data_IF_145680827010
#
_entry.id   IF_145680827010
#
_cell.length_a   1.000
_cell.length_b   1.000
_cell.length_c   1.000
_cell.angle_alpha   90.00
_cell.angle_beta   90.00
_cell.angle_gamma   90.00
#
_symmetry.space_group_name_H-M   'P 1'
#
loop_
_entity.id
_entity.type
_entity.pdbx_description
1 polymer ?
#
# COMPACT_ATOMS: atom_id res chain seq x y z
N UNK A 1 -36.43 18.95 50.60
CA UNK A 1 -34.79 18.59 49.73
C UNK A 1 -34.21 19.27 49.39
N UNK A 2 -33.56 19.90 50.17
CA UNK A 2 -32.53 21.34 49.80
C UNK A 2 -31.52 20.48 48.67
N UNK A 3 -31.52 20.54 47.28
CA UNK A 3 -30.30 20.79 46.19
C UNK A 3 -29.51 21.19 46.51
N UNK A 4 -28.33 20.35 46.83
CA UNK A 4 -26.95 21.33 47.44
C UNK A 4 -26.04 21.94 46.29
N UNK A 5 -26.00 23.32 46.53
CA UNK A 5 -25.00 23.87 45.64
C UNK A 5 -24.22 23.48 44.64
N UNK A 6 -23.69 22.51 45.68
CA UNK A 6 -22.23 21.75 44.69
C UNK A 6 -22.43 21.06 43.58
N UNK A 7 -23.56 20.63 43.59
CA UNK A 7 -24.33 19.45 42.65
C UNK A 7 -24.47 20.35 41.26
N UNK A 8 -24.92 21.93 41.24
CA UNK A 8 -25.17 22.63 40.12
C UNK A 8 -23.38 22.87 39.55
N UNK A 9 -22.91 23.55 40.26
CA UNK A 9 -21.60 23.74 40.04
C UNK A 9 -20.45 23.09 39.48
N UNK A 10 -20.53 21.78 39.75
CA UNK A 10 -19.85 20.77 39.12
C UNK A 10 -20.75 20.26 38.15
N UNK A 11 -22.19 20.23 37.47
CA UNK A 11 -22.79 20.25 36.48
C UNK A 11 -22.17 21.13 35.56
N UNK A 12 -21.94 22.13 36.15
CA UNK A 12 -21.58 23.83 34.92
C UNK A 12 -20.44 23.44 35.27
N UNK A 13 -19.26 23.09 35.43
CA UNK A 13 -18.44 22.68 34.93
C UNK A 13 -18.12 21.74 34.14
N UNK A 14 -18.35 20.42 34.38
CA UNK A 14 -18.81 19.51 32.89
C UNK A 14 -19.75 19.88 31.98
N UNK A 15 -20.40 20.72 31.82
CA UNK A 15 -21.00 21.42 30.48
C UNK A 15 -19.94 22.15 30.01
N UNK A 16 -19.54 23.00 30.43
CA UNK A 16 -18.45 23.95 29.96
C UNK A 16 -17.23 23.38 29.23
N UNK A 17 -16.63 22.03 30.27
CA UNK A 17 -15.25 21.19 29.46
C UNK A 17 -16.29 20.58 28.20
N UNK A 18 -17.75 19.93 28.17
CA UNK A 18 -17.57 19.32 27.27
C UNK A 18 -18.26 20.37 25.64
N UNK A 19 -18.38 21.42 25.86
CA UNK A 19 -18.52 22.51 25.56
C UNK A 19 -17.08 23.13 25.05
N UNK A 20 -16.18 23.07 25.15
CA UNK A 20 -14.65 23.04 25.21
C UNK A 20 -13.97 22.06 23.98
N UNK A 21 -14.47 20.78 24.60
CA UNK A 21 -14.11 19.78 23.81
C UNK A 21 -14.70 19.66 22.35
N UNK A 22 -15.99 20.02 22.32
CA UNK A 22 -16.64 20.22 20.92
C UNK A 22 -16.11 21.12 20.17
N UNK A 23 -15.42 22.28 21.08
CA UNK A 23 -14.50 23.32 19.85
C UNK A 23 -13.12 22.99 19.69
N UNK A 24 -12.82 22.33 19.87
CA UNK A 24 -11.31 21.93 20.08
C UNK A 24 -11.24 20.73 18.82
N UNK A 25 -12.26 19.89 18.85
CA UNK A 25 -12.38 18.55 18.10
C UNK A 25 -12.92 19.26 16.56
N UNK A 26 -13.75 20.73 16.99
CA UNK A 26 -13.86 21.18 15.50
C UNK A 26 -12.76 22.01 14.82
N UNK A 27 -11.68 22.47 15.56
CA UNK A 27 -10.77 23.20 14.90
C UNK A 27 -9.41 22.13 14.36
N UNK A 28 -9.87 20.91 15.41
CA UNK A 28 -8.76 19.67 14.86
C UNK A 28 -9.13 18.78 12.89
N UNK A 29 -10.54 19.05 13.41
CA UNK A 29 -11.50 18.33 12.17
C UNK A 29 -10.82 19.52 11.11
N UNK A 30 -11.06 20.73 11.11
CA UNK A 30 -10.33 22.24 10.44
C UNK A 30 -9.03 21.61 10.03
N UNK A 31 -8.02 21.89 10.80
CA UNK A 31 -7.03 21.44 10.07
C UNK A 31 -6.29 20.24 10.02
N UNK A 32 -7.33 19.27 10.10
CA UNK A 32 -7.01 17.88 9.00
C UNK A 32 -8.12 18.49 7.78
N UNK A 33 -8.66 18.77 7.35
CA UNK A 33 -9.50 19.29 6.15
C UNK A 33 -7.87 20.45 5.92
N UNK A 34 -7.72 21.11 6.26
CA UNK A 34 -6.78 22.07 5.04
C UNK A 34 -5.51 21.46 5.40
N UNK A 35 -5.08 20.07 6.21
CA UNK A 35 -4.04 19.38 5.82
C UNK A 35 -4.16 18.79 4.60
N UNK A 36 -5.47 17.99 4.35
CA UNK A 36 -5.94 17.28 3.64
C UNK A 36 -5.53 18.40 1.97
N UNK A 37 -6.29 19.40 1.95
CA UNK A 37 -6.11 20.56 0.81
C UNK A 37 -4.82 20.76 0.85
N UNK A 38 -3.88 21.42 1.38
CA UNK A 38 -2.69 21.33 1.44
C UNK A 38 -2.31 20.08 0.95
N UNK A 39 -2.02 19.19 1.01
CA UNK A 39 -1.17 17.98 1.03
C UNK A 39 -2.11 17.14 -0.67
N UNK A 40 -3.15 17.31 -1.07
CA UNK A 40 -3.33 17.35 -2.19
C UNK A 40 -3.13 18.48 -3.46
N UNK A 41 -2.93 19.77 -3.35
CA UNK A 41 -2.41 20.47 -3.49
C UNK A 41 -0.95 20.42 -3.97
N UNK A 42 0.17 19.63 -3.01
CA UNK A 42 1.38 19.06 -3.17
C UNK A 42 1.47 17.59 -3.79
N UNK A 43 0.85 17.41 -4.11
CA UNK A 43 0.57 15.78 -4.42
C UNK A 43 2.13 15.23 -5.21
N UNK A 44 2.67 16.14 -5.72
CA UNK A 44 3.51 16.00 -6.76
C UNK A 44 5.00 15.35 -6.23
N UNK A 45 5.11 16.55 -5.13
CA UNK A 45 6.58 16.17 -4.49
C UNK A 45 6.48 15.66 -3.40
N UNK A 46 4.35 14.86 -2.43
CA UNK A 46 4.56 14.19 -1.29
C UNK A 46 4.73 12.64 -2.50
N UNK A 47 3.96 12.90 -3.30
CA UNK A 47 4.03 11.22 -4.13
C UNK A 47 6.02 10.69 -4.63
N UNK A 48 6.63 11.91 -5.30
CA UNK A 48 8.16 11.48 -5.04
C UNK A 48 8.70 11.45 -3.33
N UNK A 49 8.32 12.01 -2.34
CA UNK A 49 8.79 11.52 -1.38
C UNK A 49 8.93 10.24 -1.15
N UNK A 50 7.35 9.40 -1.05
CA UNK A 50 7.05 8.17 -0.69
C UNK A 50 7.83 7.02 -1.91
N UNK A 51 7.60 7.67 -2.82
CA UNK A 51 8.39 6.80 -4.05
C UNK A 51 9.81 6.68 -3.83
N UNK A 52 10.60 7.10 -3.39
CA UNK A 52 11.98 7.52 -3.53
C UNK A 52 12.67 6.27 -2.65
N UNK A 53 11.72 5.85 -1.73
CA UNK A 53 12.62 4.04 -0.85
C UNK A 53 12.44 2.97 -2.05
N UNK A 54 11.80 3.01 -3.32
CA UNK A 54 11.41 2.12 -3.69
C UNK A 54 12.22 2.18 -4.67
N UNK A 55 12.80 3.62 -5.56
CA UNK A 55 13.29 3.82 -7.04
C UNK A 55 14.30 2.89 -7.29
N UNK A 56 15.38 2.89 -5.95
CA UNK A 56 17.15 1.97 -6.02
C UNK A 56 16.65 0.91 -6.35
N UNK A 57 15.87 -0.14 -5.62
CA UNK A 57 14.96 -1.39 -6.73
C UNK A 57 14.28 -1.46 -8.05
N UNK A 58 13.63 -0.46 -8.31
CA UNK A 58 13.31 -0.51 -9.57
C UNK A 58 13.93 -0.41 -10.43
N UNK A 59 14.93 0.27 -10.14
CA UNK A 59 16.84 0.66 -11.19
C UNK A 59 17.10 -0.62 -11.13
N UNK A 60 17.26 -1.13 -10.44
CA UNK A 60 18.29 -3.04 -10.37
C UNK A 60 17.44 -3.85 -11.01
N UNK A 61 16.03 -3.80 -10.94
CA UNK A 61 14.79 -4.82 -11.40
C UNK A 61 14.71 -4.55 -12.67
N UNK A 62 14.69 -3.38 -13.21
CA UNK A 62 14.66 -3.06 -14.52
C UNK A 62 12.94 -3.00 -14.49
N UNK A 63 12.75 -2.44 -13.38
CA UNK A 63 10.77 -2.63 -13.10
C UNK A 63 10.01 -1.45 -13.38
N UNK A 64 8.73 -1.15 -13.64
CA UNK A 64 8.57 -0.13 -13.67
C UNK A 64 6.88 -0.06 -12.51
N UNK A 65 6.29 0.85 -12.68
CA UNK A 65 4.78 1.14 -11.90
C UNK A 65 3.83 0.75 -12.65
N UNK A 66 3.34 0.01 -12.57
CA UNK A 66 2.00 -0.36 -13.42
C UNK A 66 0.84 -0.20 -12.88
N UNK A 67 -0.52 1.06 -13.20
CA UNK A 67 -1.28 0.79 -12.38
C UNK A 67 -2.41 -0.20 -13.47
N UNK A 68 -3.59 -1.16 -12.42
CA UNK A 68 -3.98 -2.23 -12.71
C UNK A 68 -5.35 -1.75 -13.02
N UNK A 69 -6.31 -0.04 -12.60
CA UNK A 69 -7.36 0.49 -13.67
C UNK A 69 -7.13 1.55 -13.42
N UNK A 70 -8.35 2.46 -13.96
CA UNK A 70 -8.24 3.52 -15.04
C UNK A 70 -8.62 4.43 -13.37
N UNK A 71 -9.24 3.88 -12.35
CA UNK A 71 -8.95 4.50 -11.21
C UNK A 71 -8.27 4.73 -10.16
N UNK A 72 -7.38 3.94 -10.20
CA UNK A 72 -6.44 3.91 -9.47
C UNK A 72 -5.64 5.23 -8.98
N UNK A 73 -5.07 5.70 -9.90
CA UNK A 73 -4.89 7.10 -9.93
C UNK A 73 -5.36 7.95 -8.84
N UNK A 74 -6.90 8.29 -9.13
CA UNK A 74 -7.56 9.13 -8.50
C UNK A 74 -7.51 8.82 -6.95
N UNK A 75 -7.61 7.45 -6.55
CA UNK A 75 -7.98 6.85 -5.33
C UNK A 75 -6.91 6.84 -4.91
N UNK A 76 -5.33 6.79 -5.64
CA UNK A 76 -3.73 7.29 -4.83
C UNK A 76 -3.80 8.42 -4.27
N UNK A 77 -3.81 9.23 -5.25
CA UNK A 77 -4.30 10.83 -4.99
C UNK A 77 -4.78 11.03 -3.56
N UNK A 78 -6.50 10.58 -3.46
CA UNK A 78 -7.33 10.79 -2.35
C UNK A 78 -6.69 10.21 -1.39
N UNK A 79 -6.01 8.90 -1.04
CA UNK A 79 -5.99 8.28 0.63
C UNK A 79 -4.31 9.02 0.75
N UNK A 80 -3.36 9.07 -0.41
CA UNK A 80 -2.19 10.14 -0.26
C UNK A 80 -2.47 10.79 0.83
N UNK A 81 -3.14 11.90 -0.05
CA UNK A 81 -3.41 13.34 0.64
C UNK A 81 -4.38 13.48 1.92
N UNK A 82 -4.92 12.55 2.05
CA UNK A 82 -5.86 11.79 3.53
C UNK A 82 -4.96 11.81 4.20
N UNK A 83 -3.83 10.70 4.34
CA UNK A 83 -2.79 10.41 5.32
C UNK A 83 -1.79 11.16 5.20
N UNK A 84 -0.92 12.39 4.49
CA UNK A 84 -0.66 13.33 4.19
C UNK A 84 -1.07 14.49 5.19
N UNK A 85 -2.02 15.33 5.23
CA UNK A 85 -2.96 15.90 5.74
C UNK A 85 -2.87 15.38 6.74
N UNK A 86 -2.98 14.46 7.81
CA UNK A 86 -3.13 13.83 8.81
C UNK A 86 -1.66 14.22 9.41
N UNK A 87 -0.42 13.72 8.83
CA UNK A 87 0.71 14.41 9.14
C UNK A 87 0.85 15.95 8.95
N UNK A 88 0.79 17.09 8.30
CA UNK A 88 0.49 17.90 8.47
C UNK A 88 -0.28 18.51 9.34
N UNK A 89 -1.97 18.22 9.75
CA UNK A 89 -2.60 18.96 10.71
C UNK A 89 -2.00 18.21 12.05
N UNK A 90 -1.18 17.23 12.38
CA UNK A 90 -0.58 16.98 13.26
C UNK A 90 -0.30 17.71 14.58
N UNK A 91 0.74 18.47 14.23
CA UNK A 91 1.07 19.32 14.74
C UNK A 91 0.09 20.25 16.08
N UNK A 92 -0.98 20.75 14.40
CA UNK A 92 -1.88 21.34 15.24
C UNK A 92 -2.78 20.66 16.36
N UNK A 93 -3.38 19.36 16.08
CA UNK A 93 -4.15 18.43 16.53
C UNK A 93 -3.26 17.94 18.02
N UNK A 94 -2.12 17.88 17.90
CA UNK A 94 -1.44 18.01 19.19
C UNK A 94 -1.49 19.38 19.98
N UNK A 95 -1.26 20.43 19.42
CA UNK A 95 -1.73 21.60 20.76
C UNK A 95 -3.41 21.70 20.83
N UNK A 96 -4.09 20.87 19.98
CA UNK A 96 -5.92 21.11 20.42
C UNK A 96 -5.81 20.13 21.66
N UNK A 97 -4.90 19.27 21.43
CA UNK A 97 -5.30 17.83 22.22
C UNK A 97 -4.87 18.39 23.84
N UNK A 98 -3.44 18.72 23.73
CA UNK A 98 -2.74 19.44 25.25
C UNK A 98 -3.52 20.79 25.88
N UNK A 99 -4.09 21.57 25.24
CA UNK A 99 -4.56 22.68 25.49
C UNK A 99 -5.98 21.92 26.01
N UNK A 100 -6.94 20.81 25.45
CA UNK A 100 -7.86 20.61 25.90
C UNK A 100 -7.15 19.47 27.62
N UNK A 101 -6.50 19.32 27.75
CA UNK A 101 -5.88 18.82 28.93
C UNK A 101 -5.50 19.31 30.03
N UNK A 102 -4.93 20.61 29.69
CA UNK A 102 -4.03 21.52 30.31
C UNK A 102 -5.28 22.37 31.66
N UNK A 103 -6.17 22.55 31.41
CA UNK A 103 -7.26 23.00 32.17
C UNK A 103 -7.95 22.00 33.26
N UNK A 104 -7.79 20.61 33.36
CA UNK A 104 -7.82 19.72 33.95
C UNK A 104 -7.36 19.28 35.26
N UNK A 105 -5.95 20.09 34.64
CA UNK A 105 -4.69 20.04 35.31
C UNK A 105 -4.18 20.91 36.79
N UNK A 106 -3.87 20.42 37.77
CA UNK A 106 -3.55 20.98 38.91
C UNK A 106 -2.23 22.17 38.68
N UNK A 107 -2.27 23.50 39.20
CA UNK A 107 -1.08 24.43 39.02
C UNK A 107 0.53 24.20 38.42
N UNK A 108 0.60 23.03 39.60
CA UNK A 108 1.78 22.50 39.95
C UNK A 108 2.12 21.57 38.87
N UNK A 109 1.45 20.80 38.20
CA UNK A 109 1.15 19.53 37.41
C UNK A 109 1.41 20.37 35.58
N UNK A 110 1.31 22.08 35.24
CA UNK A 110 1.30 22.64 33.83
C UNK A 110 2.27 22.50 33.62
N UNK A 111 3.05 23.15 34.28
CA UNK A 111 4.68 23.32 33.68
C UNK A 111 4.92 22.35 33.08
N UNK A 112 5.17 21.37 33.78
CA UNK A 112 6.21 20.33 33.03
C UNK A 112 5.08 19.53 31.80
N UNK A 113 3.82 19.65 31.91
CA UNK A 113 3.37 18.75 31.16
C UNK A 113 3.32 20.38 29.79
N UNK A 114 3.29 21.42 29.82
CA UNK A 114 3.01 22.53 28.88
C UNK A 114 4.17 22.02 28.18
N UNK A 115 5.10 21.50 28.34
CA UNK A 115 6.66 20.57 27.28
C UNK A 115 6.16 19.52 26.67
N UNK A 116 4.93 18.78 27.28
CA UNK A 116 4.50 17.31 26.27
C UNK A 116 4.74 17.69 25.35
N UNK A 117 3.58 18.88 24.82
CA UNK A 117 2.69 19.07 23.56
C UNK A 117 4.12 19.18 22.75
N UNK A 118 5.54 20.13 22.68
CA UNK A 118 6.34 20.18 21.65
C UNK A 118 6.96 18.80 21.74
N UNK A 119 7.59 18.28 22.81
CA UNK A 119 8.03 17.36 22.73
C UNK A 119 7.35 15.92 21.91
N UNK A 120 6.16 15.88 21.94
CA UNK A 120 4.96 15.12 20.93
C UNK A 120 5.46 15.09 19.57
N UNK A 121 5.15 16.62 19.22
CA UNK A 121 5.35 16.81 18.19
C UNK A 121 6.82 16.43 17.43
N UNK A 122 8.05 16.50 18.49
CA UNK A 122 9.17 16.02 18.19
C UNK A 122 9.30 14.78 17.96
N UNK A 123 8.79 13.57 18.95
CA UNK A 123 8.52 12.52 18.58
C UNK A 123 8.03 11.87 17.13
N UNK A 124 6.61 12.25 17.03
CA UNK A 124 6.01 12.05 16.22
C UNK A 124 6.89 12.44 15.04
N UNK A 125 7.41 13.21 14.50
CA UNK A 125 8.55 13.98 13.31
C UNK A 125 9.43 12.82 13.44
N UNK A 126 10.36 12.49 14.64
CA UNK A 126 11.46 11.04 14.53
C UNK A 126 11.08 10.21 14.17
N UNK A 127 9.50 10.10 14.63
CA UNK A 127 8.90 8.32 14.44
C UNK A 127 8.70 7.94 13.10
N UNK A 128 8.66 9.40 11.79
CA UNK A 128 7.97 9.57 10.64
C UNK A 128 9.74 9.34 9.86
N UNK A 129 10.50 9.92 10.69
CA UNK A 129 11.63 9.78 9.68
C UNK A 129 12.43 8.46 10.09
N UNK A 130 12.48 7.84 11.15
CA UNK A 130 13.40 6.50 11.61
C UNK A 130 12.12 5.52 10.68
N UNK A 131 10.89 6.10 10.16
CA UNK A 131 10.29 5.09 9.62
C UNK A 131 11.09 5.14 8.07
N UNK A 132 10.79 6.47 7.23
CA UNK A 132 11.07 6.80 6.53
C UNK A 132 12.80 6.42 6.24
N UNK A 133 13.68 6.47 6.97
CA UNK A 133 15.06 5.83 6.85
C UNK A 133 15.04 4.26 6.95
N UNK A 134 13.92 3.70 7.42
CA UNK A 134 14.10 1.33 7.27
C UNK A 134 13.76 1.35 6.35
N UNK A 135 12.25 2.12 5.09
CA UNK A 135 11.95 1.09 4.09
C UNK A 135 12.79 0.93 3.47
N UNK A 136 13.93 1.54 2.51
CA UNK A 136 14.77 1.16 1.68
C UNK A 136 15.09 -0.43 1.89
N UNK A 137 15.43 -0.67 3.57
CA UNK A 137 16.35 -1.56 4.35
C UNK A 137 14.83 -2.96 3.85
N UNK A 138 13.82 -2.59 4.22
CA UNK A 138 12.72 -3.22 4.37
C UNK A 138 12.42 -3.81 2.81
N UNK A 139 12.26 -3.10 1.89
CA UNK A 139 12.29 -3.27 0.58
C UNK A 139 13.39 -4.24 0.23
N UNK A 140 14.50 -3.76 0.80
CA UNK A 140 15.25 -4.37 -0.19
C UNK A 140 15.48 -5.87 0.04
N UNK A 141 15.03 -6.06 1.37
CA UNK A 141 14.96 -7.48 1.79
C UNK A 141 14.04 -8.09 1.41
N UNK A 142 12.40 -7.38 1.02
CA UNK A 142 11.65 -8.32 0.59
C UNK A 142 11.88 -8.49 -0.76
N UNK A 143 12.71 -7.64 -1.50
CA UNK A 143 13.07 -7.65 -3.14
C UNK A 143 13.87 -8.72 -3.00
N UNK A 144 14.79 -9.16 -1.98
CA UNK A 144 15.92 -10.03 -1.97
C UNK A 144 15.25 -11.29 -2.37
N UNK A 145 13.83 -11.57 -1.89
CA UNK A 145 13.12 -12.82 -2.89
C UNK A 145 13.09 -13.24 -4.03
N UNK A 146 12.98 -11.61 -4.44
CA UNK A 146 12.45 -12.10 -6.07
C UNK A 146 13.62 -12.72 -6.87
N UNK A 147 15.26 -12.78 -6.16
CA UNK A 147 16.36 -13.42 -6.49
C UNK A 147 16.15 -15.04 -6.37
N UNK A 148 15.42 -15.36 -5.55
CA UNK A 148 14.99 -17.18 -5.96
C UNK A 148 13.87 -17.65 -6.63
N UNK A 149 13.36 -16.81 -7.85
CA UNK A 149 12.60 -16.76 -8.78
C UNK A 149 13.21 -16.62 -9.78
N UNK A 150 12.96 -17.75 -10.84
CA UNK A 150 13.48 -16.96 -11.97
C UNK A 150 12.63 -16.75 -13.12
N UNK A 151 12.67 -15.75 -14.34
CA UNK A 151 11.78 -15.35 -14.83
C UNK A 151 10.81 -14.37 -14.38
N UNK A 152 10.87 -13.62 -13.59
CA UNK A 152 9.69 -12.82 -12.87
C UNK A 152 10.21 -11.85 -12.76
N UNK A 153 9.36 -10.87 -13.53
CA UNK A 153 9.62 -9.55 -13.56
C UNK A 153 8.66 -8.34 -12.59
N UNK A 154 9.44 -7.90 -11.56
CA UNK A 154 8.16 -7.13 -10.50
C UNK A 154 7.76 -5.86 -11.42
N UNK A 155 6.62 -5.78 -11.34
CA UNK A 155 5.54 -4.71 -12.17
C UNK A 155 4.89 -4.13 -10.73
N UNK A 156 5.31 -2.86 -10.46
CA UNK A 156 4.75 -2.64 -8.40
C UNK A 156 3.47 -2.04 -9.36
N UNK A 157 2.88 -2.10 -8.44
CA UNK A 157 1.62 -1.89 -8.58
C UNK A 157 1.64 0.00 -7.32
N UNK A 158 1.74 1.14 -8.15
CA UNK A 158 2.08 2.07 -7.54
C UNK A 158 1.16 2.36 -5.94
N UNK A 159 -0.08 2.24 -6.62
CA UNK A 159 -1.11 2.29 -5.26
C UNK A 159 -0.61 1.76 -3.98
N UNK A 160 -0.50 0.44 -4.16
CA UNK A 160 -0.57 -0.38 -3.19
C UNK A 160 0.95 -0.05 -2.29
N UNK A 161 1.92 0.68 -2.96
CA UNK A 161 3.39 0.75 -2.63
C UNK A 161 3.66 1.77 -1.86
N UNK A 162 2.66 3.05 -2.51
CA UNK A 162 2.83 4.63 -1.79
C UNK A 162 1.91 3.93 -0.64
N UNK A 163 0.72 4.02 -0.67
CA UNK A 163 -0.21 3.43 0.84
C UNK A 163 0.26 3.18 1.48
N UNK A 164 1.65 1.68 1.22
CA UNK A 164 2.21 1.01 2.57
C UNK A 164 2.99 1.48 3.27
N UNK A 165 3.97 2.64 1.98
CA UNK A 165 4.70 3.52 2.56
C UNK A 165 4.30 4.60 3.72
N UNK A 166 3.34 5.30 3.13
CA UNK A 166 2.72 6.41 3.54
C UNK A 166 2.13 5.91 5.03
N UNK A 167 1.24 4.57 5.05
CA UNK A 167 0.34 4.21 6.21
C UNK A 167 1.88 3.74 7.22
N UNK A 168 2.97 3.27 7.01
CA UNK A 168 3.82 2.54 7.78
C UNK A 168 4.64 3.60 8.39
N UNK A 169 4.77 4.83 8.08
CA UNK A 169 5.46 6.34 8.32
C UNK A 169 4.44 7.15 9.25
N UNK A 170 2.76 7.05 8.90
CA UNK A 170 1.75 7.36 10.16
C UNK A 170 1.72 6.31 11.42
N UNK A 171 2.15 5.09 11.16
CA UNK A 171 1.92 4.75 12.27
C UNK A 171 3.02 4.22 13.13
N UNK A 172 4.52 4.89 12.47
CA UNK A 172 5.46 5.02 13.56
C UNK A 172 5.83 5.84 14.00
N UNK A 173 5.04 7.39 13.53
CA UNK A 173 4.68 8.58 14.02
C UNK A 173 3.75 8.42 15.39
N UNK A 174 2.80 7.90 14.99
CA UNK A 174 2.21 7.89 16.41
C UNK A 174 2.31 7.07 17.13
N UNK A 175 3.38 5.63 16.76
CA UNK A 175 3.88 4.34 18.04
C UNK A 175 4.81 5.08 18.91
N UNK A 176 5.31 6.77 18.05
CA UNK A 176 6.74 7.19 18.69
C UNK A 176 5.99 7.99 19.89
N UNK A 177 4.53 8.30 19.66
CA UNK A 177 3.67 9.61 20.81
C UNK A 177 3.74 8.13 22.16
N UNK A 178 3.86 7.05 22.54
CA UNK A 178 4.04 6.16 23.37
C UNK A 178 4.47 7.13 24.51
N UNK A 179 6.35 7.23 24.43
CA UNK A 179 6.54 7.98 25.37
C UNK A 179 5.86 9.10 26.51
N UNK A 180 4.91 9.61 25.87
CA UNK A 180 4.61 11.18 26.06
C UNK A 180 3.26 10.40 26.38
N UNK A 181 2.49 9.50 26.34
CA UNK A 181 1.88 9.00 26.74
C UNK A 181 1.85 8.37 27.83
N UNK A 182 2.66 7.33 28.18
CA UNK A 182 2.87 6.48 29.72
C UNK A 182 3.70 8.36 30.45
N UNK A 183 4.22 8.89 30.04
CA UNK A 183 4.49 9.89 30.67
C UNK A 183 3.63 10.93 31.46
N UNK A 184 2.89 11.01 30.54
CA UNK A 184 1.41 11.65 31.16
C UNK A 184 0.41 10.68 32.03
N UNK A 185 0.40 9.96 31.78
CA UNK A 185 -0.10 9.14 32.74
C UNK A 185 0.34 8.62 33.86
N UNK A 186 2.09 9.02 33.73
CA UNK A 186 2.33 8.21 35.35
C UNK A 186 2.55 10.04 35.91
N UNK A 187 2.58 11.39 34.86
CA UNK A 187 1.99 12.65 35.67
C UNK A 187 0.86 12.80 36.58
N UNK A 188 -0.12 12.21 36.04
CA UNK A 188 -1.61 12.04 36.51
C UNK A 188 -1.57 10.72 37.76
N UNK A 189 -0.87 10.26 37.86
CA UNK A 189 -0.44 9.16 38.91
C UNK A 189 -1.36 7.70 38.74
N UNK A 190 -1.75 7.52 37.38
CA UNK A 190 -2.29 6.38 37.13
C UNK A 190 -1.17 5.08 37.23
N UNK A 191 0.08 5.55 36.51
CA UNK A 191 1.49 4.42 36.33
C UNK A 191 2.37 5.68 37.23
N UNK A 192 3.32 4.41 37.60
CA UNK A 192 4.14 4.71 38.70
C UNK A 192 5.54 3.77 37.71
N UNK A 193 6.99 4.58 38.08
CA UNK A 193 8.20 3.50 37.52
C UNK A 193 8.32 1.99 37.87
N UNK A 194 7.87 2.18 39.06
CA UNK A 194 7.58 0.47 40.05
C UNK A 194 6.84 -0.62 39.16
N UNK A 195 5.50 0.07 38.72
CA UNK A 195 4.26 -0.35 38.04
C UNK A 195 4.88 -1.08 36.85
N UNK A 196 5.46 0.22 35.93
CA UNK A 196 6.10 -0.25 34.56
C UNK A 196 7.26 -1.08 34.40
N UNK A 197 7.79 -1.18 35.23
CA UNK A 197 9.21 -2.04 35.61
C UNK A 197 8.56 -3.42 35.54
N UNK A 198 7.49 -3.89 37.07
CA UNK A 198 6.95 -4.85 37.15
C UNK A 198 6.47 -5.47 36.23
N UNK A 199 5.84 -5.28 35.29
CA UNK A 199 5.06 -5.40 34.02
C UNK A 199 5.65 -4.99 32.90
N UNK A 200 7.23 -5.14 32.90
CA UNK A 200 7.50 -4.80 31.40
C UNK A 200 7.48 -5.79 30.69
N UNK A 201 7.48 -6.95 30.62
CA UNK A 201 7.54 -8.13 30.07
C UNK A 201 6.44 -8.16 29.05
N UNK A 202 4.89 -7.97 29.86
CA UNK A 202 3.70 -7.92 29.01
C UNK A 202 3.44 -6.75 28.14
N UNK A 203 4.13 -5.37 28.90
CA UNK A 203 4.12 -4.35 28.22
C UNK A 203 4.64 -4.68 26.53
N UNK A 204 5.91 -4.91 26.47
CA UNK A 204 6.63 -5.86 25.46
C UNK A 204 5.39 -6.26 24.64
N UNK A 205 5.16 -7.57 25.58
CA UNK A 205 3.99 -8.45 24.26
C UNK A 205 3.25 -7.55 23.41
N UNK A 206 2.41 -6.91 24.53
CA UNK A 206 1.68 -5.90 23.88
C UNK A 206 1.73 -4.91 22.96
N UNK A 207 2.94 -4.44 23.21
CA UNK A 207 3.75 -3.37 21.94
C UNK A 207 3.93 -4.29 21.11
N UNK A 208 4.10 -5.62 20.83
CA UNK A 208 4.67 -6.35 19.60
C UNK A 208 3.12 -6.51 19.00
N UNK A 209 1.82 -7.30 19.49
CA UNK A 209 0.51 -7.32 18.95
C UNK A 209 0.19 -5.89 18.63
N UNK A 210 0.13 -5.21 19.39
CA UNK A 210 0.16 -3.61 18.45
C UNK A 210 0.49 -3.47 17.51
N UNK A 211 1.98 -3.64 16.93
CA UNK A 211 2.79 -3.28 16.07
C UNK A 211 2.40 -4.38 15.09
N UNK A 212 2.12 -5.41 15.25
CA UNK A 212 1.15 -6.47 14.45
C UNK A 212 -0.13 -5.92 13.76
N UNK A 213 -0.45 -5.49 14.51
CA UNK A 213 -1.73 -4.64 14.23
C UNK A 213 -1.93 -3.18 13.49
N UNK A 214 -0.93 -2.50 13.97
CA UNK A 214 -0.71 -1.08 12.96
C UNK A 214 -0.26 -1.45 12.07
N UNK A 215 1.02 -2.25 11.88
CA UNK A 215 1.44 -2.70 10.58
C UNK A 215 0.61 -2.73 9.18
N UNK A 216 0.79 -1.84 8.06
CA UNK A 216 -0.32 -2.90 7.15
C UNK A 216 0.07 -4.07 6.48
N UNK A 217 1.19 -4.09 6.38
CA UNK A 217 1.61 -5.73 6.10
C UNK A 217 1.95 -6.37 6.61
N UNK A 218 1.84 -7.69 5.95
CA UNK A 218 1.09 -8.86 6.90
C UNK A 218 2.76 -9.77 7.09
N UNK A 219 3.84 -8.75 6.73
CA UNK A 219 5.59 -9.62 6.72
C UNK A 219 5.99 -9.26 8.21
N UNK A 220 6.59 -10.16 8.58
CA UNK A 220 7.06 -10.14 10.15
C UNK A 220 8.28 -9.14 9.98
N UNK A 221 9.13 -8.69 9.11
CA UNK A 221 10.28 -7.73 9.28
C UNK A 221 9.56 -6.07 9.40
N UNK A 222 8.43 -5.86 8.58
CA UNK A 222 8.30 -4.63 9.17
C UNK A 222 7.58 -4.55 10.54
N UNK A 223 7.16 -5.22 10.98
CA UNK A 223 6.69 -6.08 12.57
C UNK A 223 7.23 -5.69 13.14
N UNK A 224 9.04 -6.38 13.23
CA UNK A 224 9.86 -6.43 13.81
C UNK A 224 10.42 -5.10 13.75
N UNK A 225 10.35 -4.58 12.73
CA UNK A 225 11.30 -3.33 12.79
C UNK A 225 10.22 -2.36 13.19
N UNK A 226 9.04 -1.97 13.52
CA UNK A 226 7.92 -1.23 14.33
C UNK A 226 7.94 -1.42 15.84
N UNK A 227 8.10 -2.94 16.13
CA UNK A 227 7.61 -2.98 17.34
C UNK A 227 9.48 -3.07 18.13
N UNK A 228 10.69 -3.27 17.76
CA UNK A 228 11.59 -3.23 18.58
C UNK A 228 11.77 -1.71 19.03
N UNK A 229 12.01 -0.51 18.10
CA UNK A 229 12.16 0.66 18.53
C UNK A 229 10.64 1.23 19.38
N UNK A 230 9.88 0.47 19.25
CA UNK A 230 8.61 0.71 20.36
C UNK A 230 8.89 0.34 21.77
N UNK A 231 9.34 -0.91 21.58
CA UNK A 231 9.81 -1.39 23.18
C UNK A 231 11.09 -0.83 23.40
N UNK A 232 11.67 -0.26 22.60
CA UNK A 232 13.15 0.75 22.90
C UNK A 232 13.00 2.18 23.90
N UNK A 233 11.54 2.78 23.15
CA UNK A 233 10.45 3.63 23.79
C UNK A 233 10.04 3.24 24.78
N UNK A 234 9.30 2.58 25.12
CA UNK A 234 8.89 1.87 26.28
C UNK A 234 9.79 1.66 27.25
N UNK A 235 10.88 1.15 27.18
CA UNK A 235 12.29 0.97 28.08
C UNK A 235 12.64 2.52 28.80
N UNK A 236 12.99 3.31 27.59
CA UNK A 236 13.17 4.58 28.04
C UNK A 236 12.24 5.17 28.85
N UNK A 237 10.67 5.38 28.47
CA UNK A 237 9.61 5.86 29.37
C UNK A 237 9.73 5.67 30.74
N UNK A 238 10.23 4.21 31.02
CA UNK A 238 10.65 4.11 32.64
C UNK A 238 11.48 4.53 33.26
N UNK A 239 12.68 4.79 32.14
CA UNK A 239 13.43 5.81 32.31
C UNK A 239 13.32 7.16 33.10
N UNK A 240 12.61 7.45 32.37
CA UNK A 240 12.07 9.00 32.14
C UNK A 240 10.77 8.97 33.32
N UNK A 241 10.26 8.45 33.08
CA UNK A 241 8.57 7.87 34.44
C UNK A 241 9.80 8.51 35.93
N UNK A 242 10.78 7.14 35.94
CA UNK A 242 11.64 7.76 36.98
C UNK A 242 12.30 9.01 37.56
N UNK A 243 13.06 9.49 36.66
CA UNK A 243 13.66 10.91 36.52
C UNK A 243 12.44 11.88 36.88
N UNK A 244 11.43 12.11 36.54
CA UNK A 244 10.36 12.91 37.11
C UNK A 244 9.49 12.16 38.19
N UNK A 245 9.90 10.75 38.67
CA UNK A 245 8.84 10.96 40.23
C UNK A 245 9.65 12.13 41.49
N UNK A 246 8.42 12.81 42.05
CA UNK A 246 8.97 13.64 42.83
C UNK A 246 9.79 12.53 43.85
N UNK A 247 10.93 12.87 44.40
CA UNK A 247 11.56 12.67 45.51
C UNK A 247 11.35 13.68 46.59
N UNK A 248 10.58 12.62 47.29
CA UNK A 248 10.40 13.72 48.87
C UNK A 248 12.00 14.31 49.11
N UNK A 249 11.82 15.72 49.03
CA UNK A 249 12.97 16.86 48.94
C UNK A 249 13.99 16.78 48.08
N UNK A 250 13.94 16.87 47.26
CA UNK A 250 14.52 17.23 45.97
C UNK A 250 13.52 18.15 44.84
N UNK A 251 13.56 18.99 44.65
CA UNK A 251 13.90 19.92 43.13
C UNK A 251 13.77 18.96 41.97
N UNK A 252 12.88 18.51 40.93
CA UNK A 252 13.09 17.90 39.69
C UNK A 252 14.20 17.76 39.26
N UNK A 253 14.56 17.21 37.97
CA UNK A 253 15.74 17.67 36.95
C UNK A 253 15.34 18.94 35.99
N UNK A 254 16.44 19.46 35.86
CA UNK A 254 15.92 20.76 34.87
C UNK A 254 15.89 20.23 33.72
N UNK A 255 14.82 21.14 32.98
CA UNK A 255 14.45 21.18 31.74
C UNK A 255 15.54 20.58 30.91
N UNK A 256 16.20 21.28 30.96
CA UNK A 256 17.33 20.78 29.95
C UNK A 256 17.92 19.38 29.92
N UNK A 257 18.04 18.81 31.14
CA UNK A 257 18.39 17.21 31.29
C UNK A 257 17.64 16.45 30.48
N UNK A 258 15.83 17.09 30.71
CA UNK A 258 14.98 16.12 30.14
C UNK A 258 14.85 15.52 28.49
N UNK A 259 15.68 17.39 27.87
CA UNK A 259 16.11 17.06 26.25
C UNK A 259 16.83 16.37 25.85
N UNK A 260 17.81 16.19 26.62
CA UNK A 260 18.80 16.16 26.62
C UNK A 260 18.89 14.21 26.56
N UNK A 261 18.06 13.94 27.41
CA UNK A 261 17.79 12.56 27.92
C UNK A 261 16.50 11.34 26.72
N UNK A 262 15.35 12.55 26.90
CA UNK A 262 14.56 12.08 25.73
C UNK A 262 15.17 12.10 24.14
N UNK A 263 16.21 13.47 23.62
CA UNK A 263 16.62 13.08 22.75
C UNK A 263 17.77 11.80 22.00
N UNK A 264 18.39 11.60 23.38
CA UNK A 264 19.62 10.61 23.16
C UNK A 264 19.05 8.87 22.25
N UNK A 265 17.57 8.66 22.56
CA UNK A 265 17.14 6.95 22.22
C UNK A 265 16.98 7.54 20.65
N UNK A 266 16.03 8.75 20.72
CA UNK A 266 15.64 9.09 19.05
C UNK A 266 16.93 9.25 18.14
N UNK A 267 17.74 9.57 19.07
CA UNK A 267 19.60 9.83 17.93
C UNK A 267 20.10 8.53 17.93
N UNK A 268 19.92 7.46 18.63
CA UNK A 268 20.43 6.05 18.91
C UNK A 268 19.48 5.10 17.94
N UNK A 269 18.23 5.42 17.97
CA UNK A 269 17.28 5.00 16.84
C UNK A 269 17.82 5.44 15.43
N UNK A 270 17.76 6.72 15.04
CA UNK A 270 18.20 7.12 14.18
C UNK A 270 19.57 7.42 13.85
N UNK A 271 20.38 6.82 14.12
CA UNK A 271 21.55 6.40 14.10
C UNK A 271 21.57 5.00 13.61
N UNK A 272 21.06 4.26 14.04
CA UNK A 272 20.96 2.86 13.87
C UNK A 272 20.39 2.54 12.24
N UNK A 273 18.75 3.27 12.72
CA UNK A 273 18.44 3.56 11.24
C UNK A 273 19.03 3.86 10.15
N UNK A 274 19.80 4.88 10.16
CA UNK A 274 20.80 5.27 8.96
C UNK A 274 21.68 4.28 8.93
N UNK A 275 22.66 3.58 10.44
CA UNK A 275 23.72 2.91 10.00
C UNK A 275 23.14 1.33 9.31
N UNK A 276 21.77 1.08 9.49
CA UNK A 276 21.17 -0.25 8.87
C UNK A 276 20.97 0.33 6.99
N UNK A 277 20.62 1.43 7.07
CA UNK A 277 20.40 2.13 5.69
C UNK A 277 21.58 2.23 5.13
N UNK A 278 22.71 2.69 5.96
CA UNK A 278 24.33 2.82 5.51
C UNK A 278 25.37 1.40 4.66
N UNK A 279 24.87 0.39 6.16
CA UNK A 279 24.97 -0.80 5.39
C UNK A 279 24.80 -1.83 4.74
N UNK A 280 23.36 -1.59 4.53
CA UNK A 280 22.68 -2.47 3.41
C UNK A 280 22.75 -1.51 1.76
N UNK A 281 22.56 -0.18 1.79
CA UNK A 281 23.25 0.66 0.79
C UNK A 281 24.57 0.29 0.35
N UNK A 282 25.42 -0.46 0.98
CA UNK A 282 27.31 -0.80 0.70
C UNK A 282 27.26 -2.21 0.79
N UNK A 283 26.34 -3.01 0.85
CA UNK A 283 25.91 -4.12 0.86
C UNK A 283 25.60 -5.03 -0.52
N UNK A 284 26.30 -5.17 -1.80
CA UNK A 284 25.93 -5.23 -2.96
C UNK A 284 25.44 -6.83 -3.24
N UNK A 285 26.17 -7.56 -2.30
CA UNK A 285 25.92 -9.07 -2.02
C UNK A 285 25.07 -9.49 -1.72
N UNK A 286 23.97 -8.80 -1.07
CA UNK A 286 22.56 -9.55 -0.79
C UNK A 286 21.70 -8.89 -1.69
N UNK A 287 22.28 -8.18 -2.95
CA UNK A 287 21.54 -8.03 -4.09
C UNK A 287 22.32 -8.72 -4.92
N UNK A 288 22.45 -10.00 -4.93
CA UNK A 288 23.35 -10.31 -6.11
C UNK A 288 22.62 -10.22 -7.51
N UNK A 289 23.83 -9.23 -8.33
CA UNK A 289 23.50 -8.89 -9.55
C UNK A 289 22.65 -10.13 -10.11
N UNK A 290 21.11 -9.97 -11.00
CA UNK A 290 20.33 -10.67 -11.85
C UNK A 290 21.88 -10.20 -13.19
N UNK A 291 21.85 -11.15 -13.64
CA UNK A 291 23.49 -11.16 -14.53
C UNK A 291 22.77 -10.12 -15.96
N UNK A 292 22.70 -8.85 -15.46
CA UNK A 292 22.29 -8.02 -16.44
C UNK A 292 22.57 -8.79 -18.27
N UNK A 293 23.83 -8.81 -17.91
CA UNK A 293 24.17 -9.53 -19.41
C UNK A 293 23.06 -10.74 -19.95
N UNK A 294 22.96 -11.90 -18.87
CA UNK A 294 21.85 -12.64 -19.31
C UNK A 294 20.62 -12.13 -19.48
N UNK A 295 20.11 -11.30 -19.18
CA UNK A 295 18.55 -10.36 -18.78
C UNK A 295 18.80 -10.03 -20.33
N UNK A 296 19.57 -9.04 -20.66
CA UNK A 296 20.05 -8.55 -22.02
C UNK A 296 20.37 -9.34 -22.98
N UNK A 297 21.04 -10.23 -23.01
CA UNK A 297 20.75 -11.45 -23.66
C UNK A 297 19.60 -12.20 -24.60
N UNK A 298 19.09 -12.30 -23.15
CA UNK A 298 17.34 -13.07 -23.78
C UNK A 298 16.77 -12.38 -24.10
N UNK A 299 16.45 -10.74 -23.53
CA UNK A 299 15.83 -9.82 -24.09
C UNK A 299 16.07 -9.41 -25.54
N UNK A 300 17.62 -9.30 -26.06
CA UNK A 300 18.32 -9.71 -27.70
C UNK A 300 17.55 -10.57 -28.27
N UNK A 301 17.72 -11.95 -26.98
CA UNK A 301 17.03 -13.15 -27.97
C UNK A 301 15.54 -13.50 -28.30
N UNK A 302 14.65 -12.77 -27.42
CA UNK A 302 13.71 -12.65 -27.57
C UNK A 302 12.91 -11.96 -28.37
N UNK A 303 13.60 -10.61 -28.51
CA UNK A 303 13.44 -9.79 -29.60
C UNK A 303 13.99 -9.99 -31.37
N UNK A 304 15.10 -10.68 -31.39
CA UNK A 304 15.41 -12.06 -32.30
C UNK A 304 14.04 -12.74 -33.30
N UNK A 305 13.71 -13.54 -31.84
CA UNK A 305 12.91 -14.52 -32.28
C UNK A 305 11.45 -13.89 -32.28
N UNK A 306 11.02 -12.56 -31.57
CA UNK A 306 9.74 -12.01 -31.79
C UNK A 306 9.85 -11.53 -33.88
N UNK A 307 10.91 -10.66 -33.98
CA UNK A 307 11.22 -10.59 -35.60
C UNK A 307 11.23 -11.54 -36.54
N UNK A 308 11.83 -12.52 -36.49
CA UNK A 308 11.48 -14.11 -37.21
C UNK A 308 10.05 -14.31 -36.89
N UNK A 309 9.43 -14.29 -36.22
CA UNK A 309 8.08 -14.77 -36.02
C UNK A 309 7.45 -13.54 -37.08
N UNK A 310 7.53 -12.25 -37.04
CA UNK A 310 6.88 -11.24 -37.62
C UNK A 310 6.84 -11.69 -39.33
N UNK A 311 8.39 -11.78 -39.30
CA UNK A 311 8.90 -11.98 -40.80
C UNK A 311 8.20 -13.16 -41.32
N UNK A 312 7.72 -14.40 -40.37
CA UNK A 312 7.54 -15.78 -41.02
C UNK A 312 5.84 -14.84 -41.01
N UNK A 313 5.16 -14.51 -40.64
CA UNK A 313 3.84 -14.31 -40.44
C UNK A 313 3.91 -13.10 -41.59
N UNK A 314 4.56 -12.41 -41.96
CA UNK A 314 4.25 -11.62 -43.30
C UNK A 314 4.41 -12.27 -44.42
N UNK A 315 5.72 -13.10 -44.70
CA UNK A 315 6.15 -14.11 -46.08
C UNK A 315 4.43 -15.02 -46.02
N UNK A 316 3.72 -15.76 -45.07
CA UNK A 316 2.84 -16.58 -45.00
C UNK A 316 1.45 -15.73 -45.49
N UNK A 317 1.12 -14.48 -45.09
CA UNK A 317 0.41 -13.06 -45.39
C UNK A 317 0.56 -12.83 -47.20
N UNK A 318 1.95 -12.63 -47.82
CA UNK A 318 1.97 -12.10 -49.23
C UNK A 318 1.82 -13.37 -49.31
N UNK A 319 2.54 -14.95 -49.19
CA UNK A 319 1.39 -16.14 -49.99
C UNK A 319 0.24 -15.85 -50.04
N UNK A 320 -0.72 -15.95 -49.08
CA UNK A 320 -2.48 -16.22 -49.13
C UNK A 320 -2.37 -15.02 -49.85
N UNK A 321 -2.31 -13.71 -50.42
CA UNK A 321 -2.27 -12.30 -50.88
C UNK A 321 -2.49 -12.93 -52.50
N UNK A 322 -1.33 -13.43 -52.69
CA UNK A 322 -0.29 -14.07 -54.21
C UNK A 322 -1.94 -15.08 -54.80
N UNK A 323 -2.27 -15.88 -53.61
CA UNK A 323 -3.46 -17.10 -53.64
C UNK A 323 -4.82 -16.73 -53.75
N UNK A 324 -4.77 -15.26 -53.03
CA UNK A 324 -6.14 -14.90 -53.67
C UNK A 324 -6.29 -14.20 -54.79
N UNK A 325 -5.42 -13.40 -55.45
CA UNK A 325 -5.01 -12.93 -56.66
C UNK A 325 -5.47 -14.31 -57.82
N UNK A 326 -4.61 -15.43 -57.30
CA UNK A 326 -4.65 -16.16 -58.54
C UNK A 326 -6.54 -16.70 -58.89
N UNK A 327 -7.04 -16.72 -57.56
CA UNK A 327 -8.51 -17.28 -57.25
C UNK A 327 -9.02 -16.14 -58.00
N UNK A 328 -8.99 -14.86 -57.49
CA UNK A 328 -9.78 -14.26 -58.34
C UNK A 328 -10.12 -14.18 -59.77
N UNK A 329 -8.72 -14.39 -60.40
CA UNK A 329 -8.49 -14.50 -61.74
C UNK A 329 -8.80 -15.74 -62.65
N UNK A 330 -8.90 -16.94 -61.73
CA UNK A 330 -9.88 -18.43 -61.79
C UNK A 330 -11.49 -18.04 -61.52
N UNK A 331 -11.97 -17.63 -61.21
CA UNK A 331 -13.32 -16.72 -60.82
C UNK A 331 -13.57 -15.91 -61.77
N UNK A 332 -12.43 -14.89 -62.47
CA UNK A 332 -13.25 -14.28 -63.42
C UNK A 332 -13.02 -15.15 -64.80
N UNK A 333 -12.20 -15.97 -64.91
CA UNK A 333 -12.10 -17.14 -66.10
C UNK A 333 -13.37 -18.02 -65.89
N UNK A 334 -13.58 -18.36 -65.23
CA UNK A 334 -15.27 -19.29 -64.85
C UNK A 334 -16.42 -18.51 -65.20
N UNK A 335 -16.51 -17.37 -64.60
CA UNK A 335 -16.96 -16.11 -64.87
C UNK A 335 -17.70 -16.11 -66.49
N UNK A 336 -16.49 -15.98 -67.31
CA UNK A 336 -16.28 -15.69 -68.48
C UNK A 336 -16.81 -16.94 -69.20
N UNK A 337 -16.12 -18.16 -69.07
CA UNK A 337 -16.60 -19.57 -69.61
C UNK A 337 -18.58 -19.73 -69.65
N UNK A 338 -19.02 -19.15 -68.03
CA UNK A 338 -20.23 -19.62 -68.17
C UNK A 338 -21.03 -18.32 -68.61
N UNK A 339 -20.95 -17.07 -68.85
CA UNK A 339 -21.33 -16.80 -70.22
C UNK A 339 -21.05 -16.85 -71.35
N UNK A 340 -20.50 -17.45 -71.79
CA UNK A 340 -19.92 -18.01 -73.41
C UNK A 340 -21.30 -19.45 -73.56
N UNK A 341 -21.02 -20.41 -72.43
CA UNK A 341 -22.05 -21.66 -72.26
C UNK A 341 -23.29 -20.94 -72.54
N UNK A 342 -23.63 -19.74 -71.49
CA UNK A 342 -25.43 -19.26 -71.41
C UNK A 342 -25.52 -18.24 -72.67
N UNK A 343 -24.29 -18.41 -73.60
CA UNK A 343 -24.71 -17.60 -74.91
C UNK A 343 -24.80 -18.68 -76.02
N UNK A 344 -24.83 -19.81 -75.95
CA UNK A 344 -24.78 -20.97 -76.91
C UNK A 344 -26.10 -21.31 -77.15
N UNK A 345 -27.25 -21.03 -78.13
CA UNK A 345 -28.41 -21.53 -78.26
C UNK A 345 -28.72 -22.88 -77.97
N UNK A 346 -29.61 -23.60 -77.13
CA UNK A 346 -30.07 -24.56 -76.84
C UNK A 346 -30.05 -25.66 -78.22
N UNK A 347 -29.72 -26.77 -78.42
CA UNK A 347 -29.84 -27.45 -79.22
C UNK A 347 -31.24 -27.60 -79.39
N UNK A 348 -32.54 -27.95 -80.41
CA UNK A 348 -33.61 -28.27 -80.23
C UNK A 348 -33.69 -29.79 -79.84
N UNK A 349 -34.91 -29.74 -79.46
CA UNK A 349 -35.32 -31.06 -78.39
C UNK A 349 -35.44 -32.21 -79.56
N UNK A 350 -34.63 -33.49 -79.47
CA UNK A 350 -35.43 -34.60 -80.15
C UNK A 350 -36.32 -35.07 -79.31
N UNK A 351 -37.09 -35.84 -80.64
CA UNK A 351 -38.39 -36.45 -79.64
C UNK A 351 -38.18 -38.06 -79.19
N UNK A 352 -38.65 -37.85 -78.17
CA UNK A 352 -38.79 -39.25 -77.47
C UNK A 352 -39.80 -40.18 -78.19
N UNK A 353 -39.33 -42.10 -78.11
CA UNK A 353 -40.05 -42.91 -78.14
C UNK A 353 -40.23 -43.46 -76.68
N UNK A 354 -41.77 -43.68 -76.63
CA UNK A 354 -42.54 -44.20 -76.26
C UNK A 354 -42.25 -45.51 -74.84
N UNK A 355 -42.59 -45.27 -73.43
CA UNK A 355 -43.73 -46.17 -73.16
C UNK A 355 -43.49 -47.85 -72.98
N UNK A 356 -42.92 -47.88 -71.27
CA UNK A 356 -43.84 -49.14 -71.25
C UNK A 356 -44.04 -49.00 -69.82
N UNK A 357 -44.83 -49.26 -69.26
CA UNK A 357 -44.89 -49.50 -68.03
C UNK A 357 -45.02 -51.21 -67.83
N UNK A 358 -44.87 -51.32 -66.83
CA UNK A 358 -45.69 -51.89 -65.82
C UNK A 358 -45.80 -52.17 -64.69
N UNK A 359 -46.30 -51.97 -63.86
CA UNK A 359 -47.21 -52.94 -62.25
C UNK A 359 -45.97 -53.16 -61.52
N UNK A 360 -46.20 -52.41 -59.94
CA UNK A 360 -46.96 -52.36 -58.69
C UNK A 360 -46.03 -54.31 -58.33
N UNK A 361 -46.34 -54.57 -56.75
CA UNK A 361 -46.94 -53.55 -55.97
C UNK A 361 -45.96 -53.99 -54.41
N UNK A 362 -46.51 -52.57 -53.83
CA UNK A 362 -46.94 -53.06 -52.24
C UNK A 362 -46.16 -53.11 -51.12
N UNK A 363 -45.74 -52.73 -50.58
CA UNK A 363 -46.56 -52.68 -48.53
C UNK A 363 -45.54 -52.79 -47.94
N UNK A 364 -45.14 -53.16 -46.19
CA UNK A 364 -45.04 -51.74 -45.55
C UNK A 364 -44.02 -52.56 -44.25
N UNK A 365 -44.65 -51.71 -43.05
CA UNK A 365 -43.73 -51.81 -41.90
C UNK A 365 -42.10 -51.67 -41.53
N UNK A 366 -41.58 -50.66 -40.42
CA UNK A 366 -42.28 -50.00 -39.83
C UNK A 366 -40.99 -49.65 -38.94
N UNK A 367 -41.38 -48.91 -37.99
CA UNK A 367 -40.75 -48.54 -36.81
C UNK A 367 -39.30 -47.67 -36.57
N UNK A 368 -40.00 -46.37 -35.61
CA UNK A 368 -39.50 -45.75 -35.08
C UNK A 368 -39.71 -46.49 -33.71
N UNK A 369 -38.59 -46.13 -32.63
CA UNK A 369 -38.27 -45.07 -32.01
C UNK A 369 -36.97 -45.00 -31.14
N UNK A 370 -36.33 -44.12 -30.63
CA UNK A 370 -35.79 -43.12 -29.08
C UNK A 370 -34.18 -43.62 -29.56
N UNK A 371 -34.68 -42.52 -29.11
CA UNK A 371 -33.36 -42.00 -27.55
C UNK A 371 -32.18 -41.40 -27.98
N UNK A 372 -31.72 -40.77 -27.49
CA UNK A 372 -30.42 -39.93 -26.85
C UNK A 372 -30.32 -40.37 -25.54
N UNK A 373 -29.27 -39.76 -24.39
CA UNK A 373 -28.40 -38.84 -24.55
C UNK A 373 -27.32 -38.80 -23.87
N UNK A 374 -26.98 -37.21 -23.76
CA UNK A 374 -25.31 -37.50 -22.80
C UNK A 374 -24.01 -37.26 -23.42
N UNK A 375 -23.54 -36.13 -23.04
CA UNK A 375 -23.34 -36.11 -21.86
C UNK A 375 -21.88 -35.65 -21.55
N UNK A 376 -21.27 -34.64 -21.07
CA UNK A 376 -20.00 -34.54 -20.37
C UNK A 376 -18.92 -34.12 -21.16
N UNK A 377 -18.47 -32.81 -21.21
CA UNK A 377 -17.22 -32.10 -19.88
C UNK A 377 -15.96 -32.71 -19.55
N UNK A 378 -15.60 -31.94 -19.69
CA UNK A 378 -14.05 -31.57 -19.48
C UNK A 378 -12.43 -31.29 -20.62
N UNK A 379 -11.86 -29.98 -20.67
CA UNK A 379 -11.27 -29.58 -19.28
C UNK A 379 -10.75 -28.05 -20.11
#
# INVERSE_FOLDING_TARGET
>A
MANSPRTTEAQMELVEHLAELRTRLFRAALYLIVGMILAYSFFDPIFALFSYPLQPILEKTSSQYMFTSVVDPFLLQMQVSFIAGITIAFPFITLELWGFVEPALTPEERKPIAFLAPFSILLFLAGIATAYASLPACYGWMAGFLNNIDNVVLNQDPKAYILLTAKIMLAFGIGFELPVVLLFLARIGIINAELMTKYWRQATVAIFVAAATLTPSNDPLTMLMMAVPMAGLYLLSIGLVRAFEPKEGKSGPPISSLILVSLAPVAILGAASFWLWKTQAFNPQLLNKPNIKKVQQQVQQNKVEAKQSIDEVQSKFGEVLTRLDALEKENAELKARLAEVKAQPLPAPTPNPMSQEPTQPVNPEGGRPTDGPGGTENR
#
